data_IF_997043252365
#
_entry.id   IF_997043252365
#
_cell.length_a   1.000
_cell.length_b   1.000
_cell.length_c   1.000
_cell.angle_alpha   90.00
_cell.angle_beta   90.00
_cell.angle_gamma   90.00
#
_symmetry.space_group_name_H-M   'P 1'
#
loop_
_entity.id
_entity.type
_entity.pdbx_description
1 polymer ?
#
# COMPACT_ATOMS: atom_id res chain seq x y z
N UNK A 1 -17.92 24.18 -17.93
CA UNK A 1 -17.62 24.42 -16.11
C UNK A 1 -16.60 23.41 -16.43
N UNK A 2 -15.63 23.61 -15.17
CA UNK A 2 -14.12 22.98 -15.26
C UNK A 2 -15.18 21.62 -14.37
N UNK A 3 -14.67 20.27 -14.86
CA UNK A 3 -15.20 18.77 -14.24
C UNK A 3 -14.33 18.77 -12.69
N UNK A 4 -15.11 18.76 -12.01
CA UNK A 4 -13.98 18.37 -10.62
C UNK A 4 -13.28 17.35 -10.73
N UNK A 5 -12.47 17.02 -10.12
CA UNK A 5 -11.46 15.75 -10.47
C UNK A 5 -11.76 14.93 -9.44
N UNK A 6 -13.05 14.10 -9.32
CA UNK A 6 -13.57 13.30 -8.16
C UNK A 6 -12.49 11.50 -8.37
N UNK A 7 -12.15 11.42 -9.63
CA UNK A 7 -10.99 10.36 -9.53
C UNK A 7 -10.28 10.47 -8.48
N UNK A 8 -9.59 11.67 -8.18
CA UNK A 8 -8.37 11.90 -7.66
C UNK A 8 -8.85 12.00 -5.76
N UNK A 9 -10.15 12.43 -6.23
CA UNK A 9 -10.51 12.72 -4.41
C UNK A 9 -10.74 11.14 -3.57
N UNK A 10 -11.46 10.33 -5.16
CA UNK A 10 -11.27 9.02 -4.40
C UNK A 10 -10.55 8.06 -3.77
N UNK A 11 -9.60 7.95 -5.16
CA UNK A 11 -7.86 7.69 -5.01
C UNK A 11 -7.47 8.33 -4.11
N UNK A 12 -7.34 9.53 -3.35
CA UNK A 12 -6.47 9.95 -2.14
C UNK A 12 -7.27 9.71 -1.15
N UNK A 13 -8.46 9.47 -1.09
CA UNK A 13 -9.13 9.11 0.19
C UNK A 13 -8.81 7.51 0.43
N UNK A 14 -8.90 6.74 -0.86
CA UNK A 14 -8.78 5.41 0.16
C UNK A 14 -7.42 4.97 0.41
N UNK A 15 -6.28 5.99 -0.22
CA UNK A 15 -4.71 6.13 -0.09
C UNK A 15 -4.50 6.31 1.42
N UNK A 16 -5.31 7.57 1.48
CA UNK A 16 -5.26 7.67 3.00
C UNK A 16 -5.35 7.03 3.90
N UNK A 17 -6.88 6.35 3.66
CA UNK A 17 -7.35 5.01 5.10
C UNK A 17 -6.04 4.15 4.89
N UNK A 18 -5.50 3.40 3.91
CA UNK A 18 -4.28 2.54 3.99
C UNK A 18 -2.96 3.50 4.97
N UNK A 19 -2.85 4.58 4.69
CA UNK A 19 -1.73 5.10 5.00
C UNK A 19 -1.96 5.57 6.46
N UNK A 20 -3.16 5.42 7.12
CA UNK A 20 -3.49 5.68 8.68
C UNK A 20 -3.18 4.21 9.14
N UNK A 21 -4.02 3.87 9.18
CA UNK A 21 -3.85 1.82 9.07
C UNK A 21 -1.95 1.88 9.45
N UNK A 22 -1.80 1.89 8.65
CA UNK A 22 0.35 1.51 8.42
C UNK A 22 0.82 2.50 9.40
N UNK A 23 0.12 3.72 9.38
CA UNK A 23 1.09 4.73 10.68
C UNK A 23 0.41 3.77 12.00
N UNK A 24 -0.44 4.28 12.39
CA UNK A 24 -1.23 2.99 13.81
C UNK A 24 -0.26 2.15 14.09
N UNK A 25 -0.12 0.81 13.18
CA UNK A 25 0.65 0.06 12.74
C UNK A 25 2.52 -0.06 13.56
N UNK A 26 2.71 1.04 13.15
CA UNK A 26 4.34 1.43 13.29
C UNK A 26 4.35 1.91 14.59
N UNK A 27 3.26 2.41 14.94
CA UNK A 27 3.18 3.21 16.37
C UNK A 27 2.43 2.33 17.53
N UNK A 28 2.14 0.94 17.16
CA UNK A 28 2.06 -0.34 18.19
C UNK A 28 3.31 -0.79 18.47
N UNK A 29 3.20 -1.02 19.62
CA UNK A 29 4.68 -1.80 19.85
C UNK A 29 4.71 -3.37 19.05
N UNK A 30 5.90 -4.05 18.42
CA UNK A 30 6.30 -5.11 18.58
C UNK A 30 5.56 -6.32 19.56
N UNK A 31 4.63 -7.11 19.09
CA UNK A 31 4.08 -8.21 19.82
C UNK A 31 5.05 -8.82 20.30
N UNK A 32 5.13 -9.56 21.64
CA UNK A 32 5.89 -11.00 21.99
C UNK A 32 5.49 -11.85 21.49
N UNK A 33 6.08 -13.09 21.64
CA UNK A 33 5.82 -14.03 21.21
C UNK A 33 4.92 -14.94 22.41
N UNK A 34 4.65 -14.22 23.48
CA UNK A 34 3.70 -14.86 24.30
C UNK A 34 2.50 -14.45 24.58
N UNK A 35 2.32 -12.71 23.87
CA UNK A 35 1.16 -12.25 23.28
C UNK A 35 0.81 -12.96 22.38
N UNK A 36 1.56 -13.62 21.11
CA UNK A 36 0.87 -14.04 19.87
C UNK A 36 0.73 -15.54 20.40
N UNK A 37 1.01 -16.31 21.52
CA UNK A 37 0.83 -17.14 21.71
C UNK A 37 -0.33 -17.44 22.14
N UNK A 38 -0.57 -16.51 23.01
CA UNK A 38 -2.12 -15.98 23.94
C UNK A 38 -3.30 -16.37 23.03
N UNK A 39 -3.00 -15.20 22.18
CA UNK A 39 -3.95 -14.94 20.79
C UNK A 39 -4.32 -15.88 20.15
N UNK A 40 -3.49 -17.05 19.92
CA UNK A 40 -3.33 -18.25 18.57
C UNK A 40 -3.94 -19.12 19.32
N UNK A 41 -3.38 -19.30 20.63
CA UNK A 41 -3.87 -20.61 21.42
C UNK A 41 -5.97 -20.90 21.48
N UNK A 42 -5.94 -19.68 21.24
CA UNK A 42 -7.48 -20.03 21.02
C UNK A 42 -8.08 -21.09 19.70
N UNK A 43 -7.15 -21.15 18.41
CA UNK A 43 -7.41 -21.60 17.65
C UNK A 43 -7.77 -23.33 17.61
N UNK A 44 -8.65 -23.89 17.90
CA UNK A 44 -8.84 -25.39 17.97
C UNK A 44 -8.42 -26.05 17.03
N UNK A 45 -7.66 -27.25 17.33
CA UNK A 45 -7.09 -28.26 16.12
C UNK A 45 -5.89 -27.94 15.41
N UNK A 46 -5.26 -26.76 15.79
CA UNK A 46 -3.52 -26.86 15.40
C UNK A 46 -3.04 -27.46 16.12
N UNK A 47 -1.49 -28.40 15.90
CA UNK A 47 -0.61 -28.87 15.93
C UNK A 47 -0.04 -27.89 16.55
N UNK A 48 1.01 -28.54 17.84
CA UNK A 48 2.15 -27.29 18.33
C UNK A 48 2.73 -27.01 17.50
N UNK A 49 3.21 -28.29 16.61
CA UNK A 49 4.71 -26.80 15.49
C UNK A 49 3.61 -26.06 14.70
N UNK A 50 2.15 -26.30 14.42
CA UNK A 50 1.64 -25.10 13.23
C UNK A 50 1.58 -23.83 14.43
N UNK A 51 1.47 -24.15 15.74
CA UNK A 51 1.03 -23.02 16.18
C UNK A 51 2.47 -22.15 16.21
N UNK A 52 3.62 -22.83 16.76
CA UNK A 52 5.05 -22.68 17.27
C UNK A 52 5.56 -21.60 15.81
N UNK A 53 4.79 -22.66 14.38
CA UNK A 53 5.57 -22.12 13.08
C UNK A 53 5.06 -20.98 12.99
N UNK A 54 3.20 -20.22 13.20
CA UNK A 54 2.64 -19.42 13.34
C UNK A 54 3.35 -18.15 14.03
N UNK A 55 3.63 -18.43 15.19
CA UNK A 55 3.73 -17.61 16.02
C UNK A 55 5.18 -16.67 15.32
N UNK A 56 6.09 -17.52 15.32
CA UNK A 56 7.58 -16.82 14.84
C UNK A 56 7.20 -16.68 13.61
N UNK A 57 6.62 -16.91 12.52
CA UNK A 57 5.94 -16.00 11.33
C UNK A 57 5.88 -14.61 11.43
N UNK A 58 4.55 -14.73 12.48
CA UNK A 58 3.68 -13.47 12.98
C UNK A 58 4.70 -12.38 13.72
N UNK A 59 5.60 -12.95 14.65
CA UNK A 59 6.60 -11.79 15.64
C UNK A 59 7.67 -11.47 14.14
N UNK A 60 8.29 -12.41 13.31
CA UNK A 60 8.97 -11.61 12.41
C UNK A 60 8.11 -11.19 11.41
N UNK A 61 7.33 -11.38 10.84
CA UNK A 61 6.43 -10.17 9.89
C UNK A 61 6.07 -8.77 10.66
N UNK A 62 5.82 -8.67 12.15
CA UNK A 62 5.66 -7.95 13.13
C UNK A 62 7.04 -7.27 13.17
N UNK A 63 8.53 -7.61 13.06
CA UNK A 63 9.80 -7.32 13.36
C UNK A 63 9.84 -6.25 11.98
N UNK A 64 9.88 -6.74 10.35
CA UNK A 64 10.05 -6.63 9.61
C UNK A 64 8.74 -5.20 8.98
N UNK A 65 7.76 -5.17 9.87
CA UNK A 65 6.68 -4.27 9.33
C UNK A 65 7.66 -2.76 10.55
N UNK A 66 8.40 -3.05 11.29
CA UNK A 66 8.76 -2.21 12.15
C UNK A 66 10.28 -1.75 11.99
N UNK A 67 11.09 -2.36 10.69
CA UNK A 67 11.96 -2.17 10.05
C UNK A 67 11.93 -1.02 9.55
N UNK A 68 13.35 -0.26 9.82
CA UNK A 68 14.13 1.33 9.42
C UNK A 68 13.49 1.46 8.26
N UNK A 69 13.52 0.71 7.37
CA UNK A 69 13.24 0.92 5.93
C UNK A 69 11.85 0.86 5.71
N UNK A 70 11.17 -0.30 6.27
CA UNK A 70 9.62 -0.24 6.40
C UNK A 70 8.88 1.22 7.12
N UNK A 71 9.35 1.55 7.63
CA UNK A 71 9.31 2.91 8.79
C UNK A 71 9.02 4.06 7.97
N UNK A 72 10.42 4.20 6.81
CA UNK A 72 10.76 5.12 5.92
C UNK A 72 9.44 5.39 4.86
N UNK A 73 9.39 3.75 3.85
CA UNK A 73 8.54 3.35 3.00
C UNK A 73 6.99 4.62 3.57
N UNK A 74 6.71 3.57 4.81
CA UNK A 74 5.53 4.56 5.38
C UNK A 74 5.42 5.97 5.64
N UNK A 75 6.08 6.66 6.00
CA UNK A 75 6.20 7.89 6.61
C UNK A 75 6.56 8.26 5.32
N UNK A 76 6.76 8.30 4.17
CA UNK A 76 6.80 9.12 3.03
C UNK A 76 5.74 8.78 1.65
N UNK A 77 5.34 7.72 2.57
CA UNK A 77 4.11 7.32 1.78
C UNK A 77 2.85 8.12 2.49
N UNK A 78 2.77 8.47 3.42
CA UNK A 78 1.74 8.98 4.02
C UNK A 78 1.81 10.91 3.54
N UNK A 79 2.98 11.18 3.84
CA UNK A 79 3.48 12.12 3.14
C UNK A 79 3.12 12.89 2.16
N UNK A 80 3.12 11.92 1.42
CA UNK A 80 2.56 12.33 -0.43
C UNK A 80 1.64 12.12 -0.02
N UNK A 81 0.39 11.10 0.24
CA UNK A 81 -0.91 11.55 0.48
C UNK A 81 -1.28 12.66 0.84
N UNK A 82 -0.83 12.97 1.65
CA UNK A 82 -1.44 14.21 2.39
C UNK A 82 -0.94 15.65 1.92
N UNK A 83 0.20 15.56 0.79
CA UNK A 83 0.80 16.52 -0.23
C UNK A 83 -0.02 16.63 -1.06
N UNK A 84 -0.52 15.27 -1.57
CA UNK A 84 -1.57 15.16 -2.89
C UNK A 84 -3.23 15.90 -2.48
N UNK A 85 -3.44 15.71 -1.52
CA UNK A 85 -4.86 16.28 -0.61
C UNK A 85 -4.61 17.95 -0.73
N UNK A 86 -3.92 18.28 -0.21
CA UNK A 86 -3.69 19.70 0.26
C UNK A 86 -3.51 20.43 -0.90
N UNK A 87 -2.81 19.77 -2.31
CA UNK A 87 -2.44 19.98 -3.38
C UNK A 87 -3.87 20.36 -4.28
N UNK A 88 -4.52 19.20 -3.94
CA UNK A 88 -5.86 19.20 -4.57
C UNK A 88 -7.29 20.46 -4.05
N UNK A 89 -6.86 20.32 -2.76
CA UNK A 89 -7.73 21.25 -2.08
C UNK A 89 -7.24 23.33 -2.35
N UNK A 90 -6.18 23.33 -2.63
CA UNK A 90 -5.28 24.06 -3.63
C UNK A 90 -5.56 24.40 -4.92
N UNK A 91 -6.27 23.65 -5.59
CA UNK A 91 -6.51 23.59 -6.86
C UNK A 91 -5.68 23.56 -7.78
N UNK A 92 -4.00 22.91 -7.08
CA UNK A 92 -3.37 23.01 -7.86
C UNK A 92 -3.43 21.15 -8.55
N UNK A 93 -3.81 20.77 -9.40
CA UNK A 93 -4.22 19.57 -9.83
C UNK A 93 -3.45 18.91 -10.18
N UNK A 94 -2.39 19.79 -11.50
CA UNK A 94 -1.25 18.62 -11.89
C UNK A 94 -0.59 18.36 -10.98
N UNK A 95 0.04 18.86 -9.98
CA UNK A 95 1.07 18.75 -8.69
C UNK A 95 0.00 17.62 -7.96
N UNK A 96 -0.71 17.82 -7.69
CA UNK A 96 -1.77 16.73 -6.74
C UNK A 96 -1.78 15.44 -7.89
N UNK A 97 -1.66 15.16 -8.62
CA UNK A 97 -1.16 14.13 -9.94
C UNK A 97 -0.30 13.67 -9.93
N UNK A 98 0.78 14.27 -9.96
CA UNK A 98 2.56 13.58 -9.58
C UNK A 98 3.00 13.05 -8.31
N UNK A 99 2.18 14.15 -7.15
CA UNK A 99 2.43 13.77 -5.96
C UNK A 99 1.29 12.35 -5.56
N UNK A 100 0.85 11.90 -6.34
CA UNK A 100 -0.39 10.58 -6.21
C UNK A 100 0.56 9.67 -6.88
N UNK A 101 0.98 9.83 -8.08
CA UNK A 101 1.74 9.03 -9.04
C UNK A 101 2.88 8.65 -7.86
N UNK A 102 3.97 9.63 -7.74
CA UNK A 102 4.82 9.00 -6.48
C UNK A 102 4.52 8.24 -5.56
N UNK A 103 3.50 8.58 -5.02
CA UNK A 103 2.60 7.87 -3.75
C UNK A 103 2.06 6.52 -4.30
N UNK A 104 2.17 6.37 -5.33
CA UNK A 104 1.36 5.13 -6.25
C UNK A 104 2.90 3.64 -6.48
N UNK A 105 3.99 4.85 -7.26
CA UNK A 105 4.89 3.97 -7.50
C UNK A 105 5.46 3.95 -6.16
N UNK A 106 5.98 4.79 -4.85
CA UNK A 106 6.06 3.98 -3.84
C UNK A 106 5.34 3.06 -3.04
N UNK A 107 4.20 3.10 -3.59
CA UNK A 107 3.24 1.78 -2.06
C UNK A 107 3.92 0.59 -3.38
N UNK A 108 4.08 0.21 -4.63
CA UNK A 108 4.35 -0.74 -5.89
C UNK A 108 5.59 -1.55 -5.08
N UNK A 109 6.51 0.00 -4.41
CA UNK A 109 8.08 -0.38 -3.94
C UNK A 109 8.19 -1.17 -2.70
N UNK A 110 7.13 -0.85 -1.80
CA UNK A 110 6.65 -0.99 -0.60
C UNK A 110 6.16 -2.46 -0.31
N UNK A 111 5.04 -2.91 -1.19
CA UNK A 111 4.41 -4.00 -1.24
C UNK A 111 5.82 -4.84 -1.67
N UNK A 112 7.04 -5.00 -2.77
CA UNK A 112 7.85 -5.78 -3.07
C UNK A 112 8.75 -5.83 -2.23
N UNK A 113 9.13 -4.74 -1.41
CA UNK A 113 10.00 -4.66 -0.49
C UNK A 113 9.58 -6.09 0.90
N UNK A 114 8.12 -5.38 1.10
CA UNK A 114 7.84 -6.26 2.44
C UNK A 114 7.69 -8.11 1.84
N UNK A 115 7.06 -8.24 0.71
CA UNK A 115 7.13 -9.93 0.20
C UNK A 115 8.48 -10.25 -0.13
N UNK A 116 9.51 -9.31 -0.25
CA UNK A 116 10.99 -9.54 -0.36
C UNK A 116 11.31 -10.13 1.40
N UNK A 117 11.26 -9.69 2.33
CA UNK A 117 11.81 -9.10 3.67
C UNK A 117 11.19 -10.45 4.26
N UNK A 118 9.84 -11.18 3.97
CA UNK A 118 9.21 -12.09 4.93
C UNK A 118 9.69 -13.59 4.32
N UNK A 119 10.29 -13.55 3.09
CA UNK A 119 10.79 -15.25 2.77
C UNK A 119 11.33 -15.55 3.44
N UNK A 120 12.63 -15.45 4.31
CA UNK A 120 13.01 -15.67 5.39
C UNK A 120 12.35 -16.42 6.51
N UNK A 121 11.46 -15.76 6.38
CA UNK A 121 9.91 -15.72 7.58
C UNK A 121 9.22 -17.42 7.33
N UNK A 122 8.79 -17.32 5.53
CA UNK A 122 7.75 -18.08 5.35
C UNK A 122 9.38 -19.50 5.28
N UNK A 123 10.41 -19.67 4.70
CA UNK A 123 11.14 -20.81 4.60
C UNK A 123 11.62 -21.22 6.47
N UNK A 124 11.53 -20.62 6.61
CA UNK A 124 10.97 -21.24 8.44
C UNK A 124 10.04 -22.19 8.66
N UNK A 125 9.26 -21.81 8.51
CA UNK A 125 7.80 -22.53 8.51
C UNK A 125 8.15 -24.05 8.48
N UNK A 126 7.88 -24.69 9.61
CA UNK A 126 8.33 -25.93 8.93
C UNK A 126 6.96 -26.68 8.38
N UNK A 127 5.87 -26.77 8.78
CA UNK A 127 4.89 -27.40 8.23
C UNK A 127 4.87 -27.31 6.73
N UNK A 128 4.77 -28.30 5.67
CA UNK A 128 4.75 -27.72 4.67
C UNK A 128 3.79 -27.18 3.78
N UNK A 129 1.93 -27.78 4.77
CA UNK A 129 0.81 -27.41 4.24
C UNK A 129 0.65 -25.52 4.59
N UNK A 130 1.11 -25.27 5.93
CA UNK A 130 1.27 -24.01 6.35
C UNK A 130 2.18 -23.34 5.19
N UNK A 131 3.43 -23.63 5.06
CA UNK A 131 4.71 -23.07 4.43
C UNK A 131 4.12 -22.99 2.75
N UNK A 132 3.52 -23.50 1.83
CA UNK A 132 2.89 -23.53 1.04
C UNK A 132 1.62 -22.44 0.83
N UNK A 133 0.71 -22.66 1.87
CA UNK A 133 0.16 -21.55 2.00
C UNK A 133 -0.11 -20.32 1.90
N UNK A 134 1.38 -19.66 3.03
CA UNK A 134 1.39 -18.76 3.17
C UNK A 134 2.53 -17.99 1.82
N UNK A 135 3.20 -18.86 1.45
CA UNK A 135 3.93 -18.42 0.25
C UNK A 135 2.89 -18.23 -0.75
N UNK A 136 1.93 -19.02 -1.13
CA UNK A 136 0.99 -18.84 -1.92
C UNK A 136 0.35 -17.26 -1.85
N UNK A 137 -0.32 -17.15 -0.73
CA UNK A 137 -1.32 -16.44 0.05
C UNK A 137 0.05 -14.74 -0.43
N UNK A 138 1.05 -14.86 0.31
CA UNK A 138 1.85 -13.77 -0.07
C UNK A 138 2.14 -13.16 -1.61
N UNK A 139 2.50 -14.30 -2.27
CA UNK A 139 2.73 -14.18 -3.81
C UNK A 139 0.78 -13.57 -3.78
N UNK A 140 0.35 -14.17 -4.08
CA UNK A 140 -0.92 -13.80 -4.43
C UNK A 140 -1.74 -12.42 -4.22
N UNK A 141 -1.26 -11.85 -2.90
CA UNK A 141 -1.69 -10.47 -2.31
C UNK A 141 -0.88 -9.26 -2.92
N UNK A 142 0.17 -9.54 -3.14
CA UNK A 142 1.50 -8.99 -3.85
C UNK A 142 1.34 -8.44 -5.04
N UNK A 143 1.20 -9.37 -5.82
CA UNK A 143 0.65 -9.11 -6.98
C UNK A 143 -1.01 -8.79 -7.10
N UNK A 144 -1.57 -8.87 -6.76
CA UNK A 144 -2.84 -8.32 -6.31
C UNK A 144 -2.94 -6.50 -6.17
N UNK A 145 -2.10 -6.57 -5.19
CA UNK A 145 -1.93 -4.88 -4.88
C UNK A 145 -0.96 -4.44 -5.61
N UNK A 146 0.06 -4.67 -6.48
CA UNK A 146 0.86 -4.51 -7.63
C UNK A 146 -0.02 -4.30 -8.87
N UNK A 147 -1.30 -5.24 -9.05
CA UNK A 147 -1.81 -4.45 -10.27
C UNK A 147 -3.02 -3.82 -9.55
N UNK A 148 -3.36 -3.70 -8.81
CA UNK A 148 -4.32 -2.67 -8.07
C UNK A 148 -3.93 -0.91 -8.24
N UNK A 149 -2.33 -0.90 -7.71
CA UNK A 149 -1.61 0.26 -8.11
C UNK A 149 -1.37 0.51 -9.52
N UNK A 150 -0.89 -0.67 -10.32
CA UNK A 150 -1.14 -0.14 -11.81
C UNK A 150 -2.30 0.33 -12.49
N UNK A 151 -3.64 -0.09 -12.27
CA UNK A 151 -4.63 0.56 -12.70
C UNK A 151 -5.04 2.04 -12.16
N UNK A 152 -4.71 2.02 -11.05
CA UNK A 152 -4.64 3.59 -10.30
C UNK A 152 -3.76 4.29 -11.20
N UNK A 153 -2.38 4.14 -11.73
CA UNK A 153 -1.68 4.48 -12.70
C UNK A 153 -2.22 5.08 -13.75
N UNK A 154 -3.09 3.95 -14.78
CA UNK A 154 -3.53 4.17 -15.89
C UNK A 154 -4.87 4.99 -15.60
N UNK A 155 -5.00 5.26 -14.78
CA UNK A 155 -6.42 6.06 -14.56
C UNK A 155 -6.07 7.50 -14.36
N UNK A 156 -4.92 7.90 -13.61
CA UNK A 156 -4.56 9.09 -13.04
C UNK A 156 -3.80 9.79 -14.87
N UNK A 157 -2.93 9.00 -15.51
CA UNK A 157 -2.22 9.14 -16.52
C UNK A 157 -3.33 9.20 -17.69
N UNK A 158 -4.16 8.31 -17.92
CA UNK A 158 -5.50 8.60 -18.60
C UNK A 158 -6.53 9.87 -18.39
N UNK A 159 -6.53 10.54 -17.36
CA UNK A 159 -7.43 11.83 -16.85
C UNK A 159 -6.37 12.80 -17.30
N UNK A 160 -5.09 12.59 -16.77
CA UNK A 160 -4.31 13.81 -16.96
C UNK A 160 -4.17 14.13 -18.63
N UNK A 161 -3.93 12.87 -19.35
CA UNK A 161 -3.96 12.99 -20.85
C UNK A 161 -5.26 13.76 -21.29
N UNK A 162 -6.31 13.33 -20.99
CA UNK A 162 -7.73 14.05 -21.16
C UNK A 162 -7.77 15.36 -21.01
N UNK A 163 -7.23 15.99 -19.92
CA UNK A 163 -7.58 17.37 -19.44
C UNK A 163 -6.31 18.16 -19.96
N UNK A 164 -5.20 17.95 -20.28
CA UNK A 164 -4.18 18.48 -21.71
C UNK A 164 -5.07 18.89 -22.77
N UNK A 165 -5.84 17.61 -23.43
CA UNK A 165 -6.68 17.75 -24.33
C UNK A 165 -7.14 18.79 -24.39
N UNK A 166 -8.43 18.53 -23.46
CA UNK A 166 -9.25 19.54 -23.60
C UNK A 166 -8.80 20.96 -23.34
N UNK A 167 -8.02 21.24 -22.83
CA UNK A 167 -6.88 22.38 -22.60
C UNK A 167 -6.66 22.81 -23.82
N UNK A 168 -5.75 22.08 -24.91
CA UNK A 168 -5.33 22.56 -25.84
C UNK A 168 -6.65 23.01 -27.00
N UNK A 169 -7.49 22.10 -27.04
CA UNK A 169 -8.95 22.51 -28.12
C UNK A 169 -9.68 23.98 -27.30
N UNK A 170 -9.44 24.15 -26.05
CA UNK A 170 -10.25 25.66 -25.14
C UNK A 170 -9.41 26.19 -26.05
N UNK A 171 -7.85 26.43 -26.20
CA UNK A 171 -6.92 27.52 -26.94
C UNK A 171 -7.53 27.71 -27.99
N UNK A 172 -7.36 26.53 -28.62
CA UNK A 172 -7.19 26.68 -30.26
C UNK A 172 -8.95 27.29 -30.55
N UNK A 173 -9.91 27.08 -29.74
CA UNK A 173 -11.26 27.47 -29.87
C UNK A 173 -11.30 29.27 -29.51
N UNK A 174 -10.16 29.00 -28.65
CA UNK A 174 -10.11 30.80 -28.19
C UNK A 174 -9.23 31.82 -29.55
N UNK A 175 -8.16 31.04 -30.24
CA UNK A 175 -8.11 31.52 -31.52
C UNK A 175 -8.63 31.85 -32.57
N UNK A 176 -9.28 31.10 -32.53
CA UNK A 176 -10.10 31.36 -33.88
C UNK A 176 -11.52 31.88 -34.35
N UNK A 177 -11.50 32.48 -33.08
CA UNK A 177 -12.75 33.80 -32.84
C UNK A 177 -12.24 35.02 -32.45
#
# INVERSE_FOLDING_TARGET
MKKKPIYLWVLLVLSALISAMSLFGILSPVPSKETLGASQAQVQGASAQQLEDTINYLHKTAELSHSTVNIVLIILSAILVVAGIVLLVRNHLQYANYAYIAYVLLAIVGSIYTYMGMQDAVQAIRDETLRLGTEVLGKGTTILFVVINVLFLAIVFYKMWRQQKDLSEEVEAEEAT
#
